data_IF_245433515910
#
_entry.id   IF_245433515910
#
_cell.length_a   1.000
_cell.length_b   1.000
_cell.length_c   1.000
_cell.angle_alpha   90.00
_cell.angle_beta   90.00
_cell.angle_gamma   90.00
#
_symmetry.space_group_name_H-M   'P 1'
#
loop_
_entity.id
_entity.type
_entity.pdbx_description
1 polymer ?
#
# COMPACT_ATOMS: atom_id res chain seq x y z
N UNK A 1 16.61 20.66 4.98
CA UNK A 1 16.83 18.93 4.88
C UNK A 1 15.20 18.61 5.52
N UNK A 2 14.62 18.04 4.92
CA UNK A 2 13.05 17.36 5.27
C UNK A 2 13.54 16.00 6.14
N UNK A 3 12.62 16.70 7.14
CA UNK A 3 12.13 15.82 8.34
C UNK A 3 11.72 14.33 8.03
N UNK A 4 12.14 13.10 7.73
CA UNK A 4 11.17 11.49 7.70
C UNK A 4 10.67 11.17 9.14
N UNK A 5 9.34 11.29 8.50
CA UNK A 5 8.53 11.15 9.26
C UNK A 5 7.88 9.29 9.61
N UNK A 6 8.16 8.79 10.35
CA UNK A 6 7.36 7.26 10.56
C UNK A 6 6.23 7.71 10.79
N UNK A 7 5.29 6.54 10.76
CA UNK A 7 3.83 6.44 10.93
C UNK A 7 3.79 4.33 11.30
N UNK A 8 3.22 4.73 12.39
CA UNK A 8 3.26 2.72 13.14
C UNK A 8 2.45 2.11 12.47
N UNK A 9 2.04 1.48 11.81
CA UNK A 9 0.73 0.72 11.49
C UNK A 9 0.49 -0.64 12.15
N UNK A 10 -0.49 -1.27 12.18
CA UNK A 10 -1.13 -2.48 12.95
C UNK A 10 -0.16 -3.57 12.24
N UNK A 11 -0.06 -2.83 10.73
CA UNK A 11 1.10 -4.63 9.75
C UNK A 11 2.20 -3.85 9.68
N UNK A 12 2.71 -2.85 10.20
CA UNK A 12 4.48 -2.50 10.15
C UNK A 12 4.51 -1.10 10.56
N UNK A 13 4.73 -0.18 8.77
CA UNK A 13 4.98 1.06 9.56
C UNK A 13 5.50 1.62 8.10
N UNK A 14 4.93 2.98 8.04
CA UNK A 14 5.16 4.23 7.02
C UNK A 14 6.29 4.96 7.41
N UNK A 15 7.29 5.38 6.10
CA UNK A 15 8.39 6.07 5.93
C UNK A 15 8.38 6.90 5.29
N UNK A 16 7.63 8.54 5.55
CA UNK A 16 7.36 9.39 4.53
C UNK A 16 8.63 10.08 4.16
N UNK A 17 9.04 9.90 2.60
CA UNK A 17 10.49 10.33 2.12
C UNK A 17 10.43 11.69 1.92
N UNK A 18 9.28 11.53 1.23
CA UNK A 18 9.32 13.01 0.43
C UNK A 18 7.34 13.28 -0.05
N UNK A 19 7.07 14.46 0.33
CA UNK A 19 5.61 15.08 0.52
C UNK A 19 5.86 16.34 0.42
N UNK A 20 4.69 16.44 -1.16
CA UNK A 20 5.14 17.78 -1.86
C UNK A 20 3.68 17.91 -2.48
N UNK A 21 3.65 19.23 -3.02
CA UNK A 21 1.76 19.28 -3.94
C UNK A 21 1.89 18.47 -5.08
N UNK A 22 3.09 18.22 -5.49
CA UNK A 22 3.13 17.06 -7.01
C UNK A 22 2.98 15.50 -6.62
N UNK A 23 3.47 14.79 -5.36
CA UNK A 23 3.83 14.01 -5.28
C UNK A 23 4.18 13.46 -4.19
N UNK A 24 3.60 12.10 -3.76
CA UNK A 24 4.48 11.67 -2.13
C UNK A 24 5.13 10.43 -2.37
N UNK A 25 5.98 10.16 -1.73
CA UNK A 25 6.95 8.94 -1.53
C UNK A 25 7.24 8.23 -0.80
N UNK A 26 6.67 7.02 -0.42
CA UNK A 26 6.80 6.36 0.92
C UNK A 26 7.68 5.11 1.11
N UNK A 27 8.47 5.03 2.34
CA UNK A 27 9.15 3.51 2.08
C UNK A 27 7.88 2.90 3.16
N UNK A 28 7.34 1.71 2.98
CA UNK A 28 6.25 0.87 3.40
C UNK A 28 7.03 -0.51 3.64
N UNK A 29 6.81 -1.10 5.40
CA UNK A 29 7.12 -2.14 5.78
C UNK A 29 6.28 -3.01 6.53
N UNK A 30 5.89 -3.89 5.56
CA UNK A 30 4.86 -5.25 5.40
C UNK A 30 5.77 -6.67 6.37
N UNK A 31 4.74 -6.95 7.85
CA UNK A 31 5.48 -8.04 8.77
C UNK A 31 4.57 -9.20 7.91
N UNK A 32 5.20 -10.17 7.53
CA UNK A 32 5.26 -11.74 7.02
C UNK A 32 3.36 -12.27 8.42
N UNK A 33 2.57 -12.46 7.38
CA UNK A 33 1.21 -12.74 8.03
C UNK A 33 0.32 -11.80 8.13
N UNK A 34 0.80 -10.07 7.77
CA UNK A 34 0.22 -8.95 8.32
C UNK A 34 -0.74 -9.09 6.96
N UNK A 35 -1.36 -7.86 6.96
CA UNK A 35 -2.04 -7.43 5.66
C UNK A 35 -2.53 -5.42 5.89
N UNK A 36 -2.46 -4.74 5.22
CA UNK A 36 -2.85 -3.67 5.15
C UNK A 36 -4.70 -3.69 4.84
N UNK A 37 -5.80 -2.74 4.95
CA UNK A 37 -6.98 -3.09 5.47
C UNK A 37 -7.49 -3.39 3.24
N UNK A 38 -8.29 -3.69 2.85
CA UNK A 38 -9.13 -4.19 1.76
C UNK A 38 -9.70 -2.55 1.64
N UNK A 39 -9.18 -1.99 0.64
CA UNK A 39 -9.53 -0.61 0.70
C UNK A 39 -9.49 -0.11 -0.96
N UNK A 40 -10.21 1.19 -1.25
CA UNK A 40 -9.96 1.62 -2.56
C UNK A 40 -9.74 3.57 -2.06
N UNK A 41 -9.06 4.41 -3.57
CA UNK A 41 -8.98 5.65 -3.34
C UNK A 41 -9.66 6.21 -4.37
N UNK A 42 -10.70 6.94 -4.32
CA UNK A 42 -11.47 7.84 -5.05
C UNK A 42 -10.50 8.83 -6.23
N UNK A 43 -9.33 9.38 -5.16
CA UNK A 43 -8.48 10.53 -6.50
C UNK A 43 -7.46 10.12 -6.61
N UNK A 44 -6.39 8.83 -4.93
CA UNK A 44 -5.19 9.04 -5.16
C UNK A 44 -4.47 7.59 -6.54
N UNK A 45 -4.09 8.03 -7.13
CA UNK A 45 -2.90 7.00 -8.23
C UNK A 45 -1.67 6.45 -7.34
N UNK A 46 -1.15 5.44 -7.56
CA UNK A 46 0.06 4.81 -7.17
C UNK A 46 0.56 4.00 -7.54
N UNK A 47 2.18 3.88 -7.34
CA UNK A 47 2.66 2.83 -8.20
C UNK A 47 3.44 1.88 -6.74
N UNK A 48 3.21 1.25 -6.66
CA UNK A 48 3.93 0.01 -5.92
C UNK A 48 5.30 -0.70 -6.28
N UNK A 49 6.62 -0.83 -5.76
CA UNK A 49 7.99 -1.04 -6.15
C UNK A 49 8.47 -1.83 -5.14
N UNK A 50 8.77 -3.37 -5.26
CA UNK A 50 9.03 -4.20 -3.95
C UNK A 50 10.35 -4.19 -3.68
N UNK A 51 11.33 -3.09 -2.88
CA UNK A 51 12.80 -3.90 -2.76
C UNK A 51 13.26 -5.14 -1.92
N UNK A 52 12.24 -5.44 -1.31
CA UNK A 52 12.88 -7.06 -0.66
C UNK A 52 11.15 -7.58 -0.12
N UNK A 53 11.61 -9.08 0.07
CA UNK A 53 10.58 -9.60 0.63
C UNK A 53 9.74 -10.49 -0.65
N UNK A 54 8.31 -10.72 0.10
CA UNK A 54 7.62 -11.58 -1.05
C UNK A 54 6.10 -11.03 -0.73
N UNK A 55 5.20 -10.09 -1.58
CA UNK A 55 3.75 -9.69 -1.24
C UNK A 55 2.93 -10.26 -1.89
N UNK A 56 1.81 -10.80 -1.40
CA UNK A 56 0.30 -11.48 -1.65
C UNK A 56 -0.60 -9.90 -2.36
N UNK A 57 -0.52 -9.76 -3.75
CA UNK A 57 -1.16 -8.05 -3.96
C UNK A 57 -2.83 -8.89 -4.59
N UNK A 58 -3.67 -8.17 -3.92
CA UNK A 58 -5.26 -8.71 -3.92
C UNK A 58 -5.51 -7.40 -4.64
N UNK A 59 -6.72 -7.54 -6.05
CA UNK A 59 -7.29 -6.21 -6.92
C UNK A 59 -8.15 -6.61 -7.57
N UNK A 60 -9.06 -5.87 -8.01
CA UNK A 60 -10.50 -6.04 -8.59
C UNK A 60 -10.84 -4.92 -8.55
N UNK A 61 -12.15 -4.89 -9.32
CA UNK A 61 -12.71 -3.81 -9.46
C UNK A 61 -14.29 -3.97 -8.62
N UNK A 62 -14.45 -5.13 -8.24
CA UNK A 62 -15.46 -5.30 -7.07
C UNK A 62 -14.58 -6.07 -5.99
N UNK A 63 -15.42 -6.52 -4.48
CA UNK A 63 -15.22 -6.71 -3.77
C UNK A 63 -14.74 -8.79 -3.67
N UNK A 64 -16.06 -9.20 -4.60
CA UNK A 64 -16.38 -10.62 -5.00
C UNK A 64 -15.24 -10.73 -6.06
N UNK A 65 -15.00 -10.40 -6.90
CA UNK A 65 -13.97 -10.22 -8.30
C UNK A 65 -12.48 -10.20 -8.24
N UNK A 66 -12.00 -10.40 -6.39
CA UNK A 66 -10.28 -9.97 -6.67
C UNK A 66 -9.69 -10.98 -7.54
N UNK A 67 -8.89 -10.86 -7.98
CA UNK A 67 -7.58 -11.22 -8.13
C UNK A 67 -5.90 -11.44 -7.26
N UNK A 68 -5.67 -11.90 -7.17
CA UNK A 68 -4.33 -12.42 -6.57
C UNK A 68 -2.91 -12.17 -7.19
N UNK A 69 -2.28 -11.67 -7.05
CA UNK A 69 -0.64 -11.81 -7.97
C UNK A 69 0.34 -11.85 -6.88
N UNK A 70 1.42 -12.33 -6.94
CA UNK A 70 3.01 -12.41 -6.02
C UNK A 70 3.45 -11.57 -6.13
N UNK A 71 3.97 -10.61 -5.84
CA UNK A 71 5.06 -9.67 -6.11
C UNK A 71 6.04 -9.77 -5.38
N UNK A 72 7.38 -10.17 -6.52
CA UNK A 72 8.86 -10.65 -6.19
C UNK A 72 9.65 -8.87 -5.64
N UNK A 73 10.54 -9.18 -5.34
CA UNK A 73 11.99 -7.76 -5.73
C UNK A 73 11.99 -7.93 -7.00
N UNK A 74 12.07 -6.24 -7.07
CA UNK A 74 12.05 -5.81 -8.18
C UNK A 74 10.28 -5.81 -9.46
N UNK A 75 9.44 -6.05 -8.68
CA UNK A 75 8.23 -5.94 -9.36
C UNK A 75 7.47 -4.76 -8.80
N UNK A 76 6.57 -4.59 -9.94
CA UNK A 76 6.23 -3.21 -9.33
C UNK A 76 4.65 -3.25 -9.75
N UNK A 77 3.30 -2.56 -9.13
CA UNK A 77 1.96 -2.34 -9.66
C UNK A 77 1.69 -1.30 -9.49
N UNK A 78 0.58 -0.70 -10.58
CA UNK A 78 0.11 0.47 -10.56
C UNK A 78 -1.13 0.47 -10.53
N UNK A 79 -1.60 1.21 -9.27
CA UNK A 79 -2.86 1.57 -8.95
C UNK A 79 -3.68 2.88 -8.97
N UNK A 80 -4.82 2.31 -10.20
CA UNK A 80 -5.63 3.67 -10.37
C UNK A 80 -6.29 3.68 -9.27
N UNK A 81 -6.92 5.06 -9.15
CA UNK A 81 -8.18 5.52 -8.27
C UNK A 81 -9.73 4.12 -8.79
N UNK A 82 -10.39 4.14 -7.74
CA UNK A 82 -11.20 3.25 -7.62
C UNK A 82 -11.00 1.36 -7.50
N UNK A 83 -9.94 1.33 -8.01
CA UNK A 83 -9.53 -0.13 -7.62
C UNK A 83 -9.52 -0.77 -6.23
N UNK A 84 -10.22 -1.63 -5.80
CA UNK A 84 -10.33 -2.04 -4.52
C UNK A 84 -9.21 -3.42 -4.30
N UNK A 85 -7.87 -2.80 -3.72
CA UNK A 85 -7.18 -4.13 -3.24
C UNK A 85 -6.61 -4.19 -1.89
N UNK A 86 -6.00 -4.91 -1.30
CA UNK A 86 -4.99 -5.29 -0.43
C UNK A 86 -3.69 -6.01 -0.50
N UNK A 87 -3.05 -5.65 0.30
CA UNK A 87 -1.53 -5.97 0.30
C UNK A 87 -1.17 -6.95 1.24
N UNK A 88 -0.78 -8.05 1.43
CA UNK A 88 -0.37 -9.17 2.29
C UNK A 88 1.02 -9.44 2.24
N UNK A 89 1.73 -9.68 3.35
CA UNK A 89 3.05 -9.78 3.69
C UNK A 89 3.19 -11.99 3.72
N UNK A 90 3.66 -11.68 2.64
CA UNK A 90 4.26 -13.56 2.38
C UNK A 90 5.42 -13.72 3.48
N UNK A 91 6.26 -12.66 2.94
CA UNK A 91 7.34 -12.78 4.44
C UNK A 91 7.47 -11.12 4.21
N UNK A 92 8.77 -10.93 5.70
CA UNK A 92 8.66 -9.80 5.82
C UNK A 92 9.56 -8.83 4.59
N UNK A 93 8.53 -7.68 4.41
CA UNK A 93 8.62 -6.91 3.25
C UNK A 93 9.16 -5.61 3.18
N UNK A 94 9.74 -5.38 1.95
CA UNK A 94 10.02 -3.76 1.91
C UNK A 94 9.27 -3.29 0.63
N UNK A 95 8.79 -2.37 0.63
CA UNK A 95 8.23 -1.84 -0.52
C UNK A 95 8.52 -0.11 -0.52
N UNK A 96 8.29 0.88 -2.06
CA UNK A 96 7.60 1.81 -2.23
C UNK A 96 6.69 2.17 -2.73
N UNK A 97 6.12 2.72 -2.16
CA UNK A 97 4.95 3.46 -2.65
C UNK A 97 4.97 5.27 -3.29
N UNK A 98 4.79 5.36 -4.78
CA UNK A 98 5.24 6.59 -4.91
C UNK A 98 3.57 6.89 -5.88
N UNK A 99 2.92 8.66 -5.06
CA UNK A 99 1.40 8.47 -5.39
C UNK A 99 1.20 9.99 -5.40
N UNK A 100 0.23 10.38 -5.67
CA UNK A 100 -0.20 11.85 -6.24
C UNK A 100 -0.34 11.85 -4.60
N UNK A 101 -0.80 13.59 -4.25
CA UNK A 101 -0.70 13.99 -2.81
C UNK A 101 -1.94 14.09 -2.58
N UNK A 102 -2.93 12.80 -2.01
CA UNK A 102 -4.49 12.77 -1.38
C UNK A 102 -3.94 11.70 -0.05
N UNK A 103 -3.18 12.50 1.12
CA UNK A 103 -3.03 11.43 2.31
C UNK A 103 -3.90 10.67 2.65
N UNK A 104 -5.30 11.29 2.95
CA UNK A 104 -6.13 11.15 3.54
C UNK A 104 -7.35 10.32 2.42
N UNK A 105 -6.92 10.15 1.59
CA UNK A 105 -8.06 9.21 0.22
C UNK A 105 -7.72 8.42 0.50
N UNK A 106 -8.75 7.46 1.61
CA UNK A 106 -8.83 6.11 1.59
C UNK A 106 -10.05 5.58 1.80
N UNK A 107 -10.70 4.67 1.90
CA UNK A 107 -11.90 3.94 1.87
C UNK A 107 -12.11 2.75 2.36
N UNK A 108 -11.74 2.07 3.52
CA UNK A 108 -11.30 0.97 3.86
C UNK A 108 -12.77 -0.12 4.03
N UNK A 109 -13.00 -1.23 3.23
CA UNK A 109 -14.04 -2.13 3.05
C UNK A 109 -13.60 -3.08 4.30
N UNK A 110 -13.00 -3.78 4.44
CA UNK A 110 -12.51 -5.07 5.57
C UNK A 110 -11.38 -4.22 6.31
N UNK A 111 -11.36 -4.53 7.17
CA UNK A 111 -9.71 -4.55 8.02
C UNK A 111 -9.64 -5.61 8.78
N UNK A 112 -8.55 -6.26 8.97
CA UNK A 112 -7.71 -7.39 10.43
C UNK A 112 -7.85 -6.65 11.63
N UNK A 113 -8.01 -5.13 11.86
CA UNK A 113 -7.04 -4.80 13.03
C UNK A 113 -8.64 -3.62 13.36
N UNK A 114 -9.90 -3.93 12.76
CA UNK A 114 -10.77 -3.22 12.96
C UNK A 114 -10.79 -1.94 13.25
N UNK A 115 -10.05 -1.19 12.41
CA UNK A 115 -10.32 0.04 11.70
C UNK A 115 -11.61 0.78 10.36
N UNK A 116 -12.48 0.18 10.40
CA UNK A 116 -13.61 -0.08 9.36
C UNK A 116 -14.82 -0.10 10.64
#
# INVERSE_FOLDING_TARGET
MTEISYIQKPWGYERWLEVNDNYVVKELFMKAGHSCSLQYHEHKHETFFVVSGLLKFSYGETKESLKDVVLKPGSFFVLPPFMIHRCEGIENSLYIECSTNHLDDVIRLEDSYGRV
#
